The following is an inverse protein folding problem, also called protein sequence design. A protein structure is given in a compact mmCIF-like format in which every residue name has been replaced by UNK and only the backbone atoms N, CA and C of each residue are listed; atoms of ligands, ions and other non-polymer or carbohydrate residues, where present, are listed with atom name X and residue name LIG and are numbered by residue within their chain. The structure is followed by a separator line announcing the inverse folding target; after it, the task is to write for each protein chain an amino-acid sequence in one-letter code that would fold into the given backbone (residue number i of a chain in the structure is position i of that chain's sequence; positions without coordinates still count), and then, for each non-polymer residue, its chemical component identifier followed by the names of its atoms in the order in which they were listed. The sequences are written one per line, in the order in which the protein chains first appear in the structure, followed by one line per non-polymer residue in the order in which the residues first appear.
data_IF_444693131453
#
_entry.id   IF_444693131453
#
_cell.length_a   1.000
_cell.length_b   1.000
_cell.length_c   1.000
_cell.angle_alpha   90.00
_cell.angle_beta   90.00
_cell.angle_gamma   90.00
#
_symmetry.space_group_name_H-M   'P 1'
#
loop_
_entity.id
_entity.type
_entity.pdbx_description
1 polymer ?
#
# COMPACT_ATOMS: atom_id res chain seq x y z
N UNK A 1 -4.66 58.54 49.06
CA UNK A 1 -4.83 57.67 49.60
C UNK A 1 -5.68 57.06 48.29
N UNK A 2 -7.06 57.47 48.06
CA UNK A 2 -7.58 57.07 46.74
C UNK A 2 -7.09 56.97 45.09
N UNK A 3 -6.09 57.85 44.93
CA UNK A 3 -5.42 58.07 43.59
C UNK A 3 -4.26 56.73 43.12
N UNK A 4 -3.70 56.42 44.40
CA UNK A 4 -3.12 54.66 44.42
C UNK A 4 -4.10 53.76 44.18
N UNK A 5 -4.89 53.62 44.81
CA UNK A 5 -6.10 52.59 44.61
C UNK A 5 -6.44 52.43 42.97
N UNK A 6 -6.95 53.56 42.34
CA UNK A 6 -7.27 53.52 41.05
C UNK A 6 -6.13 53.20 40.25
N UNK A 7 -4.99 53.67 40.35
CA UNK A 7 -4.21 53.26 39.34
C UNK A 7 -3.72 51.93 39.54
N UNK A 8 -3.42 51.22 40.89
CA UNK A 8 -3.63 49.65 41.34
C UNK A 8 -4.32 48.59 40.60
N UNK A 9 -5.41 49.71 40.74
CA UNK A 9 -6.81 48.27 40.16
C UNK A 9 -6.63 48.36 38.47
N UNK A 10 -6.11 49.83 37.64
CA UNK A 10 -6.14 49.80 36.47
C UNK A 10 -5.22 49.00 36.11
N UNK A 11 -3.88 49.01 36.45
CA UNK A 11 -2.74 47.92 36.43
C UNK A 11 -3.45 46.19 36.26
N UNK A 12 -4.18 46.11 37.81
CA UNK A 12 -4.54 44.59 37.69
C UNK A 12 -5.47 44.51 36.48
N UNK A 13 -6.02 45.44 36.12
CA UNK A 13 -7.35 45.37 34.85
C UNK A 13 -6.41 45.01 33.56
N UNK A 14 -5.63 45.69 33.33
CA UNK A 14 -4.77 45.70 31.87
C UNK A 14 -3.83 44.30 32.39
N UNK A 15 -3.11 43.74 33.61
CA UNK A 15 -2.30 42.84 33.44
C UNK A 15 -3.05 41.71 33.37
N UNK A 16 -4.43 41.41 33.59
CA UNK A 16 -4.88 40.65 33.77
C UNK A 16 -5.97 39.83 32.46
N UNK A 17 -6.45 41.53 31.99
CA UNK A 17 -6.71 41.56 30.11
C UNK A 17 -5.32 40.66 29.19
N UNK A 18 -4.27 41.64 29.44
CA UNK A 18 -3.19 41.34 28.93
C UNK A 18 -2.42 39.40 29.10
N UNK A 19 -2.76 39.09 30.18
CA UNK A 19 -2.43 37.29 30.53
C UNK A 19 -3.68 37.16 30.30
N UNK A 20 -4.84 37.14 30.35
CA UNK A 20 -5.32 36.22 29.19
C UNK A 20 -5.61 36.09 27.83
N UNK A 21 -4.83 37.48 27.17
CA UNK A 21 -4.44 36.93 25.42
C UNK A 21 -3.54 36.43 25.37
N UNK A 22 -2.22 36.60 25.97
CA UNK A 22 -1.28 35.86 26.32
C UNK A 22 -1.02 34.10 26.97
N UNK A 23 -1.89 33.70 27.59
CA UNK A 23 -2.12 32.64 28.02
C UNK A 23 -2.79 31.67 27.67
N UNK A 24 -4.14 32.52 26.77
CA UNK A 24 -5.09 31.28 26.27
C UNK A 24 -4.50 31.15 24.46
N UNK A 25 -3.58 30.49 23.74
CA UNK A 25 -3.36 29.99 22.59
C UNK A 25 -4.57 29.21 22.40
N UNK A 26 -5.83 30.24 22.24
CA UNK A 26 -7.10 29.76 22.02
C UNK A 26 -6.87 28.25 20.82
N UNK A 27 -7.47 27.12 21.28
CA UNK A 27 -8.16 26.30 20.54
C UNK A 27 -8.75 26.73 19.38
N UNK A 28 -9.55 28.37 19.90
CA UNK A 28 -10.21 28.81 18.72
C UNK A 28 -9.63 29.84 17.95
N UNK A 29 -8.46 30.12 17.93
CA UNK A 29 -7.86 30.67 16.55
C UNK A 29 -7.57 30.80 15.13
N UNK A 30 -8.71 29.66 15.23
CA UNK A 30 -8.85 29.68 13.26
C UNK A 30 -10.18 30.01 13.13
N UNK A 31 -10.92 30.50 12.08
CA UNK A 31 -11.62 31.19 11.49
C UNK A 31 -13.42 30.43 11.73
N UNK A 32 -14.35 31.26 11.71
CA UNK A 32 -15.75 30.18 11.98
C UNK A 32 -15.82 29.12 10.71
N UNK A 33 -15.69 27.74 10.69
CA UNK A 33 -15.36 26.71 10.01
C UNK A 33 -14.21 25.34 10.68
N UNK A 34 -13.42 25.46 11.61
CA UNK A 34 -12.33 24.82 11.43
C UNK A 34 -12.76 23.88 13.46
N UNK A 35 -12.19 22.89 13.87
CA UNK A 35 -12.52 22.24 14.59
C UNK A 35 -11.48 22.44 15.93
N UNK A 36 -11.62 22.48 17.00
CA UNK A 36 -11.00 22.96 18.36
C UNK A 36 -10.03 22.42 18.68
N UNK A 37 -8.86 21.69 17.81
CA UNK A 37 -7.68 20.88 18.55
C UNK A 37 -7.17 21.07 17.04
N UNK A 38 -5.74 21.49 17.09
CA UNK A 38 -4.68 21.66 16.47
C UNK A 38 -3.81 22.21 16.55
N UNK A 39 -2.84 21.55 17.70
CA UNK A 39 -1.43 21.87 18.46
C UNK A 39 -0.48 20.91 18.01
N UNK A 40 0.94 21.35 17.89
CA UNK A 40 1.44 22.22 18.49
C UNK A 40 2.35 23.21 17.22
N UNK A 41 2.18 22.29 15.70
CA UNK A 41 2.56 23.56 14.54
C UNK A 41 1.35 23.91 13.34
N UNK A 42 0.84 24.92 14.08
CA UNK A 42 0.00 25.72 13.33
C UNK A 42 0.42 26.06 11.51
N UNK A 43 0.32 25.90 10.68
CA UNK A 43 0.39 26.97 8.86
C UNK A 43 -1.14 26.71 9.32
N UNK A 44 -1.51 27.83 7.87
CA UNK A 44 -3.08 28.68 7.69
C UNK A 44 -3.59 27.22 6.90
N UNK A 45 -3.63 25.99 7.34
CA UNK A 45 -4.48 25.40 6.54
C UNK A 45 -5.41 24.06 7.88
N UNK A 46 -4.70 24.13 8.70
CA UNK A 46 -5.30 23.46 9.57
C UNK A 46 -6.90 23.29 9.66
N UNK A 47 -7.70 21.84 9.64
CA UNK A 47 -7.13 20.59 10.20
C UNK A 47 -7.62 19.76 9.09
N UNK A 48 -7.07 19.05 8.59
CA UNK A 48 -7.98 17.79 7.73
C UNK A 48 -7.46 16.19 8.15
N UNK A 49 -8.63 15.92 8.54
CA UNK A 49 -8.18 14.23 9.42
C UNK A 49 -6.93 13.71 8.58
N UNK A 50 -5.97 13.11 9.42
CA UNK A 50 -5.17 11.87 8.57
C UNK A 50 -5.67 11.13 7.88
N UNK A 51 -5.41 11.13 6.71
CA UNK A 51 -5.82 10.19 6.06
C UNK A 51 -6.34 8.45 6.48
N UNK A 52 -7.45 7.82 6.19
CA UNK A 52 -7.66 6.48 7.06
C UNK A 52 -5.71 5.89 6.86
N UNK A 53 -5.90 4.85 7.47
CA UNK A 53 -4.58 4.21 7.29
C UNK A 53 -4.70 3.07 5.79
N UNK A 54 -4.21 2.63 5.17
CA UNK A 54 -4.42 1.40 3.94
C UNK A 54 -4.79 0.79 3.93
N UNK A 55 -5.16 -0.04 3.49
CA UNK A 55 -6.22 -1.17 3.85
C UNK A 55 -5.44 -2.27 3.83
N UNK A 56 -5.14 -3.04 4.49
CA UNK A 56 -4.01 -4.36 5.15
C UNK A 56 -4.13 -5.17 3.22
N UNK A 57 -2.80 -5.79 3.09
CA UNK A 57 -2.77 -6.29 1.86
C UNK A 57 -3.64 -7.09 1.95
N UNK A 58 -3.67 -7.10 0.72
CA UNK A 58 -4.55 -8.80 0.21
C UNK A 58 -3.93 -10.40 0.95
N UNK A 59 -4.22 -11.28 1.16
CA UNK A 59 -3.77 -12.19 1.70
C UNK A 59 -2.93 -13.19 0.87
N UNK A 60 -1.98 -13.88 1.29
CA UNK A 60 -1.23 -14.50 -0.14
C UNK A 60 -2.49 -15.40 -1.02
N UNK A 61 -1.54 -15.51 -2.06
CA UNK A 61 -2.54 -16.47 -2.97
C UNK A 61 -2.51 -17.99 -2.47
N UNK A 62 -3.65 -18.67 -2.69
CA UNK A 62 -3.31 -20.24 -2.08
C UNK A 62 -2.15 -20.97 -3.06
N UNK A 63 -1.68 -22.10 -2.03
CA UNK A 63 -0.50 -22.75 -2.39
C UNK A 63 -1.23 -23.48 -3.65
N UNK A 64 -0.57 -23.71 -4.89
CA UNK A 64 -0.50 -24.73 -5.86
C UNK A 64 -1.65 -25.91 -5.63
N UNK A 65 -2.09 -26.21 -6.27
CA UNK A 65 -2.50 -27.65 -6.36
C UNK A 65 -1.34 -28.57 -6.13
N UNK A 66 -1.69 -29.95 -4.78
CA UNK A 66 -0.52 -30.75 -5.39
C UNK A 66 -0.62 -31.80 -6.11
N UNK A 67 0.49 -31.55 -6.51
CA UNK A 67 0.73 -32.95 -8.07
C UNK A 67 -0.42 -34.28 -7.56
N UNK A 68 -0.91 -34.27 -8.61
CA UNK A 68 -1.95 -35.63 -9.25
C UNK A 68 -1.22 -36.84 -8.67
N UNK A 69 -1.47 -37.65 -7.28
CA UNK A 69 -0.77 -38.59 -7.40
C UNK A 69 -0.72 -39.87 -8.27
N UNK A 70 -0.51 -40.70 -8.56
CA UNK A 70 -0.16 -41.30 -10.16
C UNK A 70 -1.50 -42.25 -9.58
N UNK A 71 -2.01 -42.85 -10.50
CA UNK A 71 -3.27 -43.64 -10.39
C UNK A 71 -2.77 -44.71 -10.31
N UNK A 72 -3.62 -46.11 -9.19
CA UNK A 72 -3.10 -47.23 -9.44
C UNK A 72 -2.60 -48.08 -10.33
N UNK A 73 -1.55 -49.09 -10.18
CA UNK A 73 -1.47 -50.33 -11.25
C UNK A 73 -2.75 -50.39 -12.18
N UNK A 74 -2.98 -50.99 -13.19
CA UNK A 74 -4.05 -51.27 -13.90
C UNK A 74 -4.02 -53.02 -13.45
N UNK A 75 -4.94 -53.27 -13.59
CA UNK A 75 -5.45 -54.95 -13.03
C UNK A 75 -4.83 -55.90 -14.16
N UNK A 76 -4.15 -56.71 -13.82
CA UNK A 76 -3.51 -58.28 -14.40
C UNK A 76 -4.45 -58.46 -15.55
N UNK A 77 -4.14 -58.76 -16.89
CA UNK A 77 -4.55 -58.85 -18.24
C UNK A 77 -5.02 -60.93 -17.58
N UNK A 78 -6.57 -60.90 -17.93
CA UNK A 78 -6.81 -62.35 -17.96
C UNK A 78 -5.75 -63.44 -18.80
N UNK A 79 -5.38 -64.54 -18.07
CA UNK A 79 -5.25 -65.14 -18.48
C UNK A 79 -5.52 -66.10 -19.43
N UNK A 80 -4.45 -66.00 -20.92
CA UNK A 80 -5.24 -66.52 -22.07
C UNK A 80 -5.15 -68.23 -22.39
N UNK A 81 -6.34 -68.65 -22.83
CA UNK A 81 -6.16 -70.57 -22.48
C UNK A 81 -5.51 -71.22 -23.01
N UNK A 82 -4.74 -72.23 -22.21
CA UNK A 82 -3.84 -73.07 -22.63
C UNK A 82 -3.69 -73.84 -24.33
N UNK A 83 -2.46 -73.54 -24.62
CA UNK A 83 -1.95 -74.27 -25.93
C UNK A 83 -0.95 -75.48 -25.22
N UNK A 84 -0.65 -77.00 -26.43
CA UNK A 84 -0.34 -78.16 -25.67
C UNK A 84 1.09 -77.95 -25.56
N UNK A 85 1.03 -78.97 -25.03
CA UNK A 85 2.30 -78.94 -23.66
C UNK A 85 3.84 -79.10 -24.57
N UNK A 86 4.98 -78.06 -24.46
CA UNK A 86 6.43 -78.73 -24.49
C UNK A 86 7.12 -78.06 -23.17
N UNK A 87 8.48 -78.40 -23.32
CA UNK A 87 8.77 -77.89 -21.99
C UNK A 87 9.22 -76.20 -22.35
N UNK A 88 8.26 -75.63 -20.98
CA UNK A 88 7.93 -73.96 -20.82
C UNK A 88 9.47 -73.49 -20.57
N UNK A 89 10.17 -72.65 -21.74
CA UNK A 89 11.37 -71.89 -21.91
C UNK A 89 11.33 -70.84 -20.74
N UNK A 90 12.55 -70.48 -20.09
CA UNK A 90 12.92 -69.34 -18.61
C UNK A 90 11.49 -68.49 -19.04
N UNK A 91 10.73 -67.92 -18.09
CA UNK A 91 10.30 -66.63 -18.46
C UNK A 91 11.84 -65.49 -18.79
N UNK A 92 10.62 -64.99 -19.92
CA UNK A 92 11.73 -63.72 -20.24
C UNK A 92 12.04 -62.84 -19.26
N UNK A 93 13.25 -61.89 -19.25
CA UNK A 93 13.49 -60.64 -17.88
C UNK A 93 12.21 -60.25 -18.68
N UNK A 94 12.10 -59.44 -16.79
CA UNK A 94 10.72 -58.11 -17.01
C UNK A 94 11.88 -57.21 -18.45
N UNK A 95 10.89 -56.25 -19.08
CA UNK A 95 11.18 -55.24 -20.29
C UNK A 95 11.23 -54.36 -19.14
N UNK A 96 12.51 -53.39 -19.55
CA UNK A 96 12.80 -52.12 -18.87
C UNK A 96 12.06 -51.11 -18.64
N UNK A 97 12.10 -50.63 -17.36
CA UNK A 97 11.26 -48.98 -17.32
C UNK A 97 11.23 -48.37 -18.90
N UNK A 98 10.06 -48.02 -18.90
CA UNK A 98 9.58 -46.91 -19.66
C UNK A 98 11.22 -45.20 -19.95
N UNK A 99 10.72 -44.90 -20.83
CA UNK A 99 11.68 -43.64 -20.82
C UNK A 99 11.12 -42.45 -19.72
N UNK A 100 11.85 -41.54 -19.39
CA UNK A 100 11.03 -40.76 -18.73
C UNK A 100 10.21 -39.83 -19.76
N UNK A 101 9.04 -39.23 -19.15
CA UNK A 101 8.07 -38.75 -19.91
C UNK A 101 8.81 -36.84 -20.22
N UNK A 102 7.88 -36.46 -21.36
CA UNK A 102 8.47 -35.39 -21.52
C UNK A 102 8.51 -34.38 -20.99
N UNK A 103 9.06 -33.02 -20.44
CA UNK A 103 9.15 -31.64 -20.07
C UNK A 103 8.25 -31.19 -20.11
N UNK A 104 7.30 -30.71 -19.18
CA UNK A 104 6.31 -29.28 -18.75
C UNK A 104 6.03 -28.30 -20.36
N UNK A 105 5.39 -27.65 -20.51
CA UNK A 105 5.23 -26.71 -21.09
C UNK A 105 5.81 -25.45 -20.33
N UNK A 106 6.26 -24.30 -21.40
CA UNK A 106 6.49 -23.07 -20.33
C UNK A 106 5.16 -22.50 -19.84
N UNK A 107 5.66 -21.80 -18.49
CA UNK A 107 4.97 -20.98 -17.68
C UNK A 107 4.13 -19.53 -18.50
N UNK A 108 3.03 -19.67 -18.06
CA UNK A 108 2.67 -18.03 -18.84
C UNK A 108 3.38 -16.97 -18.97
N UNK A 109 3.29 -16.07 -20.01
CA UNK A 109 4.10 -14.43 -19.30
C UNK A 109 3.85 -14.24 -17.94
N UNK A 110 4.44 -12.89 -17.54
CA UNK A 110 4.08 -12.21 -16.26
C UNK A 110 3.15 -11.14 -16.68
N UNK A 111 2.60 -10.70 -15.67
CA UNK A 111 1.48 -9.39 -15.40
C UNK A 111 2.32 -8.28 -16.31
N UNK A 112 1.51 -7.43 -16.62
CA UNK A 112 2.24 -6.25 -17.64
C UNK A 112 2.78 -5.08 -16.30
N UNK A 113 3.77 -4.60 -16.24
CA UNK A 113 4.04 -3.50 -14.94
C UNK A 113 2.60 -2.31 -14.84
N UNK A 114 2.47 -2.37 -13.44
CA UNK A 114 1.77 -0.76 -13.02
C UNK A 114 1.59 0.40 -13.61
N UNK A 115 1.12 0.99 -13.91
CA UNK A 115 1.59 3.03 -14.90
C UNK A 115 2.50 3.24 -14.13
N UNK A 116 2.80 4.16 -14.21
CA UNK A 116 4.34 4.92 -13.85
C UNK A 116 3.38 6.03 -13.15
N UNK A 117 4.19 6.47 -11.71
CA UNK A 117 2.96 7.54 -10.94
C UNK A 117 2.60 8.78 -11.83
N UNK A 118 1.84 9.76 -11.36
CA UNK A 118 2.01 10.62 -11.87
C UNK A 118 2.97 11.85 -11.83
N UNK A 119 3.22 12.80 -12.42
CA UNK A 119 4.53 13.75 -12.59
C UNK A 119 4.13 14.32 -11.04
N UNK A 120 4.96 15.13 -10.28
CA UNK A 120 4.70 15.85 -9.00
C UNK A 120 4.23 17.49 -9.95
N UNK A 121 3.55 17.88 -8.43
CA UNK A 121 2.45 18.93 -8.81
C UNK A 121 3.54 19.74 -8.90
N UNK A 122 3.33 21.12 -9.90
CA UNK A 122 4.00 22.48 -9.80
C UNK A 122 4.28 22.59 -8.07
N UNK A 123 5.71 23.42 -7.87
CA UNK A 123 5.83 24.51 -6.97
C UNK A 123 4.73 25.63 -6.76
N UNK A 124 3.91 25.71 -5.61
CA UNK A 124 3.01 26.73 -5.68
C UNK A 124 3.50 28.00 -6.07
N UNK A 125 4.07 28.54 -6.09
CA UNK A 125 5.40 29.61 -6.43
C UNK A 125 5.13 29.90 -8.20
N UNK A 126 5.49 28.92 -8.58
CA UNK A 126 5.33 28.92 -10.12
C UNK A 126 3.82 28.28 -10.61
N UNK A 127 3.11 29.06 -10.08
CA UNK A 127 1.57 28.79 -10.64
C UNK A 127 1.68 30.44 -10.83
N UNK A 128 2.01 31.13 -9.74
CA UNK A 128 1.71 32.67 -9.68
C UNK A 128 2.57 33.55 -10.17
N UNK A 129 4.18 33.28 -10.16
CA UNK A 129 4.79 33.89 -10.21
C UNK A 129 6.27 32.89 -11.41
N UNK A 130 6.56 33.01 -12.67
CA UNK A 130 7.88 32.11 -13.22
C UNK A 130 9.25 32.72 -12.83
N UNK A 131 9.35 32.24 -12.01
CA UNK A 131 10.69 32.52 -11.81
C UNK A 131 12.07 31.58 -12.54
N UNK A 132 13.16 31.76 -12.86
CA UNK A 132 14.33 31.24 -13.61
C UNK A 132 14.15 29.20 -12.70
N UNK A 133 13.93 29.48 -11.26
CA UNK A 133 14.05 27.78 -10.47
C UNK A 133 12.94 27.11 -10.55
N UNK A 134 11.60 27.75 -11.57
CA UNK A 134 10.66 26.82 -11.92
C UNK A 134 11.46 25.77 -13.13
N UNK A 135 10.85 24.32 -12.70
CA UNK A 135 10.63 23.66 -14.07
C UNK A 135 10.06 24.32 -15.45
N UNK A 136 10.67 24.11 -16.31
CA UNK A 136 9.83 24.19 -18.00
C UNK A 136 8.79 23.84 -18.19
N UNK A 137 8.16 22.54 -17.76
CA UNK A 137 6.92 22.25 -17.46
C UNK A 137 5.72 23.11 -16.60
N UNK A 138 6.34 24.03 -16.11
CA UNK A 138 5.62 24.49 -15.22
C UNK A 138 4.89 26.22 -15.39
N UNK A 139 5.41 26.31 -16.34
CA UNK A 139 5.01 28.03 -16.82
C UNK A 139 4.64 28.22 -18.02
N UNK A 140 3.72 27.13 -18.30
CA UNK A 140 2.89 27.12 -19.55
C UNK A 140 1.99 28.25 -19.53
N UNK A 141 2.36 29.50 -20.24
CA UNK A 141 1.99 30.92 -20.53
C UNK A 141 2.34 32.32 -20.03
N UNK A 142 3.31 31.94 -19.13
CA UNK A 142 4.32 33.42 -19.11
C UNK A 142 5.41 33.41 -19.49
N UNK A 143 5.23 33.90 -20.81
CA UNK A 143 6.55 34.54 -21.32
C UNK A 143 6.40 36.01 -21.75
#
# INVERSE_FOLDING_TARGET
MASKLILGVLALMVVSTYARSTYKRSAKACPPGCPNYCAPACQVSCCLPPPPPPPPPPPPPPPPPEPARPGPPGPSGRQGPPGPVGPIGPMGEAGPPGPPGPQGPPGPPGEPAPPPPPPPPCPAICAHTCVPSCPSGCCAGRR
#
